data_IF_801926504070
#
_entry.id   IF_801926504070
#
_cell.length_a   1.000
_cell.length_b   1.000
_cell.length_c   1.000
_cell.angle_alpha   90.00
_cell.angle_beta   90.00
_cell.angle_gamma   90.00
#
_symmetry.space_group_name_H-M   'P 1'
#
loop_
_entity.id
_entity.type
_entity.pdbx_description
1 polymer ?
#
# COMPACT_ATOMS: atom_id res chain seq x y z
N UNK A 1 -13.89 8.94 0.65
CA UNK A 1 -14.96 10.21 0.09
C UNK A 1 -14.40 11.16 0.26
N UNK A 2 -13.90 11.74 1.17
CA UNK A 2 -13.26 13.35 0.96
C UNK A 2 -12.81 13.51 -0.25
N UNK A 3 -12.10 12.55 -1.06
CA UNK A 3 -11.42 13.17 -2.18
C UNK A 3 -12.25 13.00 -3.51
N UNK A 4 -12.91 12.04 -3.43
CA UNK A 4 -14.35 11.88 -4.13
C UNK A 4 -15.19 13.35 -4.31
N UNK A 5 -15.40 13.86 -3.07
CA UNK A 5 -16.12 14.93 -2.84
C UNK A 5 -15.61 15.97 -3.60
N UNK A 6 -14.39 15.95 -3.72
CA UNK A 6 -13.54 16.91 -3.77
C UNK A 6 -13.02 16.74 -5.68
N UNK A 7 -14.16 15.64 -6.28
CA UNK A 7 -14.01 15.07 -7.92
C UNK A 7 -12.64 14.47 -8.03
N UNK A 8 -11.82 14.03 -7.01
CA UNK A 8 -10.76 12.93 -7.59
C UNK A 8 -11.36 11.64 -7.79
N UNK A 9 -10.89 11.22 -8.85
CA UNK A 9 -10.65 9.57 -8.95
C UNK A 9 -10.23 8.74 -8.29
N UNK A 10 -10.90 7.50 -7.35
CA UNK A 10 -10.28 7.01 -6.40
C UNK A 10 -10.12 5.75 -6.24
N UNK A 11 -8.71 5.23 -6.79
CA UNK A 11 -8.72 3.60 -6.81
C UNK A 11 -7.82 3.04 -5.50
N UNK A 12 -8.51 1.84 -5.04
CA UNK A 12 -7.59 1.20 -3.88
C UNK A 12 -7.01 0.04 -4.40
N UNK A 13 -5.72 0.29 -3.82
CA UNK A 13 -4.47 -1.25 -4.02
C UNK A 13 -4.67 -2.05 -2.84
N UNK A 14 -5.53 -3.08 -3.11
CA UNK A 14 -5.13 -4.48 -1.99
C UNK A 14 -4.83 -5.84 -2.69
N UNK A 15 -5.00 -6.52 -1.85
CA UNK A 15 -4.85 -7.94 -2.66
C UNK A 15 -6.26 -8.83 -2.24
N UNK A 16 -6.46 -9.69 -2.95
CA UNK A 16 -7.62 -10.29 -2.90
C UNK A 16 -7.86 -11.39 -1.51
N UNK A 17 -7.06 -11.60 -0.83
CA UNK A 17 -7.32 -12.69 0.35
C UNK A 17 -6.40 -13.93 -0.77
N UNK A 18 -7.18 -15.01 0.30
CA UNK A 18 -6.63 -16.65 -0.27
C UNK A 18 -8.20 -16.94 -0.36
N UNK A 19 -8.03 -18.31 -1.78
CA UNK A 19 -9.49 -19.16 -1.64
C UNK A 19 -9.82 -19.53 -0.69
N UNK A 20 -11.51 -19.25 0.01
CA UNK A 20 -12.02 -19.28 1.24
C UNK A 20 -12.00 -18.44 2.09
N UNK A 21 -10.70 -17.20 2.16
CA UNK A 21 -10.35 -16.33 3.08
C UNK A 21 -10.34 -15.20 1.86
N UNK A 22 -11.23 -14.32 1.92
CA UNK A 22 -11.24 -12.74 0.84
C UNK A 22 -10.47 -11.77 2.35
N UNK A 23 -9.98 -11.27 1.56
CA UNK A 23 -9.43 -9.94 2.71
C UNK A 23 -9.77 -8.71 2.77
N UNK A 24 -9.96 -8.27 4.14
CA UNK A 24 -10.57 -7.48 4.26
C UNK A 24 -11.19 -6.32 3.49
N UNK A 25 -10.35 -5.81 3.09
CA UNK A 25 -10.42 -4.97 1.93
C UNK A 25 -10.99 -5.07 0.38
N UNK A 26 -11.24 -6.69 -0.17
CA UNK A 26 -11.62 -7.16 -0.94
C UNK A 26 -13.06 -7.17 -0.80
N UNK A 27 -13.66 -7.28 0.89
CA UNK A 27 -14.71 -7.36 0.72
C UNK A 27 -15.57 -5.97 1.24
N UNK A 28 -14.84 -4.82 1.68
CA UNK A 28 -15.57 -3.57 2.16
C UNK A 28 -15.40 -2.59 0.97
N UNK A 29 -14.17 -2.63 0.06
CA UNK A 29 -13.87 -1.51 -0.24
C UNK A 29 -15.04 -1.48 -1.67
N UNK A 30 -15.28 -2.81 -2.43
CA UNK A 30 -15.90 -2.60 -3.28
C UNK A 30 -17.54 -2.35 -3.63
N UNK A 31 -18.22 -2.87 -2.34
CA UNK A 31 -19.89 -1.98 -1.87
C UNK A 31 -19.71 -1.05 -1.61
N UNK A 32 -18.48 0.00 -1.51
CA UNK A 32 -18.50 1.81 -1.33
C UNK A 32 -18.15 2.22 -2.47
N UNK A 33 -18.34 1.30 -3.71
CA UNK A 33 -18.38 1.98 -5.06
C UNK A 33 -16.53 2.65 -5.03
N UNK A 34 -15.68 2.10 -4.36
CA UNK A 34 -14.23 2.45 -4.97
C UNK A 34 -14.47 1.04 -6.19
N UNK A 35 -13.05 1.61 -7.15
CA UNK A 35 -12.27 0.74 -7.92
C UNK A 35 -11.56 0.13 -6.93
N UNK A 36 -11.46 -1.36 -7.46
CA UNK A 36 -10.38 -2.28 -6.46
C UNK A 36 -9.56 -2.87 -7.08
N UNK A 37 -8.11 -2.50 -6.91
CA UNK A 37 -7.44 -2.95 -7.61
C UNK A 37 -6.38 -4.12 -6.98
N UNK A 38 -6.06 -4.95 -7.62
CA UNK A 38 -5.63 -6.35 -6.96
C UNK A 38 -4.13 -6.68 -7.03
N UNK A 39 -3.11 -7.02 -6.01
CA UNK A 39 -1.56 -7.16 -6.27
C UNK A 39 -1.94 -9.07 -5.16
N UNK A 40 -1.20 -10.12 -5.76
CA UNK A 40 -1.09 -10.83 -5.47
C UNK A 40 0.11 -10.87 -4.66
N UNK A 41 -0.08 -10.25 -3.10
CA UNK A 41 1.13 -10.16 -2.00
C UNK A 41 0.42 -10.28 -0.38
N UNK A 42 0.90 -10.75 0.09
CA UNK A 42 0.42 -11.21 1.66
C UNK A 42 1.55 -11.31 2.79
N UNK A 43 1.39 -10.73 3.44
CA UNK A 43 1.88 -11.30 4.88
C UNK A 43 2.98 -12.90 4.98
N UNK A 44 4.36 -12.35 5.52
CA UNK A 44 5.15 -13.71 5.72
C UNK A 44 5.26 -13.88 7.38
N UNK A 45 4.58 -12.38 8.04
CA UNK A 45 5.10 -13.28 9.55
C UNK A 45 4.24 -14.51 9.74
N UNK A 46 4.80 -14.97 10.21
CA UNK A 46 4.28 -16.58 11.24
C UNK A 46 4.44 -17.80 10.18
N UNK A 47 4.59 -17.48 8.52
CA UNK A 47 4.41 -18.18 7.63
C UNK A 47 5.69 -19.04 7.39
N UNK A 48 5.50 -20.33 6.93
CA UNK A 48 6.90 -21.56 7.50
C UNK A 48 8.29 -21.01 5.99
N UNK A 49 8.76 -21.75 6.73
CA UNK A 49 10.48 -21.99 5.48
C UNK A 49 10.25 -21.70 3.97
N UNK A 50 9.59 -22.15 3.39
CA UNK A 50 8.74 -22.70 1.91
C UNK A 50 8.30 -20.85 1.26
N UNK A 51 7.33 -20.65 2.42
CA UNK A 51 7.10 -19.09 2.18
C UNK A 51 7.70 -18.29 2.04
N UNK A 52 9.27 -17.94 3.09
CA UNK A 52 10.39 -17.46 3.33
C UNK A 52 11.18 -17.59 1.87
N UNK A 53 10.99 -18.85 1.31
CA UNK A 53 12.52 -18.91 0.29
C UNK A 53 11.81 -18.34 -0.77
N UNK A 54 9.99 -18.23 -1.30
CA UNK A 54 9.59 -18.03 -2.28
C UNK A 54 9.13 -16.40 -1.99
N UNK A 55 9.62 -15.85 -0.87
CA UNK A 55 9.49 -14.21 -1.13
C UNK A 55 9.90 -13.36 -1.85
N UNK A 56 11.21 -13.69 -2.55
CA UNK A 56 11.42 -13.05 -3.64
C UNK A 56 11.01 -12.50 -5.00
N UNK A 57 10.48 -14.26 -4.96
CA UNK A 57 9.82 -14.35 -6.67
C UNK A 57 8.25 -13.89 -6.60
N UNK A 58 8.43 -14.12 -5.04
CA UNK A 58 6.55 -13.17 -4.77
C UNK A 58 6.42 -11.81 -4.99
N UNK A 59 7.77 -11.52 -4.43
CA UNK A 59 8.13 -9.65 -4.45
C UNK A 59 7.97 -9.39 -5.78
N UNK A 60 8.72 -9.95 -6.47
CA UNK A 60 8.81 -9.78 -7.78
C UNK A 60 7.61 -9.82 -9.13
N UNK A 61 6.87 -10.79 -8.58
CA UNK A 61 5.45 -10.44 -8.93
C UNK A 61 4.66 -9.77 -8.36
N UNK A 62 4.81 -9.03 -7.30
CA UNK A 62 4.18 -8.34 -7.12
C UNK A 62 4.26 -6.88 -7.62
N UNK A 63 5.68 -6.74 -7.60
CA UNK A 63 6.08 -5.46 -8.45
C UNK A 63 5.48 -5.44 -9.69
N UNK A 64 5.78 -6.39 -10.11
CA UNK A 64 5.55 -6.55 -11.67
C UNK A 64 3.73 -6.14 -11.78
N UNK A 65 2.93 -6.54 -10.73
CA UNK A 65 1.58 -5.91 -10.96
C UNK A 65 1.08 -5.00 -10.66
N UNK A 66 1.72 -4.41 -9.36
CA UNK A 66 2.00 -2.82 -9.31
C UNK A 66 2.13 -2.14 -10.15
N UNK A 67 3.12 -2.12 -11.03
CA UNK A 67 3.56 -1.60 -12.16
C UNK A 67 2.65 -1.67 -13.56
N UNK A 68 2.33 -2.53 -13.60
CA UNK A 68 0.56 -2.70 -14.43
C UNK A 68 -0.69 -1.99 -13.66
N UNK A 69 -0.59 -2.46 -12.69
CA UNK A 69 -1.49 -1.02 -12.14
C UNK A 69 -1.75 0.32 -12.28
N UNK A 70 -0.20 0.91 -11.53
CA UNK A 70 0.23 2.21 -12.36
C UNK A 70 0.43 2.65 -13.40
N UNK A 71 0.47 1.99 -14.51
CA UNK A 71 0.42 2.32 -15.57
C UNK A 71 -0.90 2.36 -16.53
N UNK A 72 -1.43 1.29 -15.94
CA UNK A 72 -3.16 1.33 -16.37
C UNK A 72 -4.03 2.93 -15.57
N UNK A 73 -3.75 3.05 -14.37
CA UNK A 73 -4.62 4.14 -13.66
C UNK A 73 -3.89 5.47 -13.80
N UNK A 74 -2.83 5.26 -14.16
CA UNK A 74 -1.78 6.44 -14.07
C UNK A 74 -2.16 7.33 -13.16
N UNK A 75 -1.98 7.70 -11.78
CA UNK A 75 -2.46 7.50 -10.58
C UNK A 75 -1.55 9.47 -10.71
N UNK A 76 -2.33 10.19 -10.17
CA UNK A 76 -1.36 11.42 -10.00
C UNK A 76 -0.50 11.69 -8.62
N UNK A 77 -1.59 10.70 -7.70
CA UNK A 77 -0.47 10.67 -6.64
C UNK A 77 -1.01 9.34 -6.07
N UNK A 78 0.04 8.40 -5.01
CA UNK A 78 -0.62 7.01 -4.35
C UNK A 78 -0.17 7.40 -3.00
N UNK A 79 -1.48 7.35 -1.89
CA UNK A 79 -1.64 7.14 -0.32
C UNK A 79 -1.16 6.13 -0.34
N UNK A 80 -0.21 6.00 0.79
CA UNK A 80 0.07 4.41 1.79
C UNK A 80 -0.14 4.39 2.82
N UNK A 81 -1.11 3.60 3.22
CA UNK A 81 -1.08 3.03 5.01
C UNK A 81 -0.76 2.52 5.64
N UNK A 82 0.39 1.36 5.35
CA UNK A 82 0.70 0.53 5.63
C UNK A 82 0.54 -0.72 5.38
N UNK A 83 0.26 -1.88 6.05
CA UNK A 83 0.72 -3.03 5.65
C UNK A 83 1.67 -3.85 4.55
N UNK A 84 1.63 -5.05 4.22
CA UNK A 84 2.06 -5.58 3.27
C UNK A 84 1.85 -5.20 1.69
N UNK A 85 0.80 -5.27 1.23
CA UNK A 85 0.59 -4.52 -0.08
C UNK A 85 1.03 -2.85 -0.55
N UNK A 86 1.73 -2.17 1.01
CA UNK A 86 2.04 -1.27 0.37
C UNK A 86 3.25 -0.64 0.35
N UNK A 87 4.20 -1.97 0.42
CA UNK A 87 5.80 -1.92 0.14
C UNK A 87 5.59 -2.12 -1.76
N UNK A 88 5.19 -3.24 -2.50
CA UNK A 88 5.47 -2.96 -3.85
C UNK A 88 4.66 -2.23 -3.96
N UNK A 89 3.39 -1.82 -4.11
CA UNK A 89 2.74 -0.58 -4.57
C UNK A 89 3.46 1.12 -4.40
N UNK A 90 3.69 1.20 -3.51
CA UNK A 90 4.57 2.55 -2.97
C UNK A 90 5.89 2.59 -3.64
N UNK A 91 6.85 1.03 -3.81
CA UNK A 91 7.96 1.67 -4.19
C UNK A 91 7.79 1.71 -5.42
N UNK A 92 7.13 1.22 -6.14
CA UNK A 92 6.88 1.14 -7.82
C UNK A 92 6.28 2.08 -8.03
N UNK A 93 5.15 3.27 -7.30
CA UNK A 93 5.26 3.93 -8.15
C UNK A 93 6.13 5.50 -7.79
N UNK A 94 6.72 5.26 -6.45
CA UNK A 94 8.00 6.12 -6.75
C UNK A 94 9.18 6.06 -7.81
N UNK A 95 9.15 4.47 -8.34
CA UNK A 95 10.03 4.21 -9.44
C UNK A 95 9.47 4.79 -10.39
N UNK A 96 8.21 4.67 -11.02
CA UNK A 96 7.31 5.24 -11.98
C UNK A 96 6.92 6.28 -12.29
N UNK A 97 7.79 7.52 -11.00
CA UNK A 97 7.68 8.69 -11.07
C UNK A 97 6.42 9.01 -10.89
N UNK A 98 5.65 8.77 -10.03
CA UNK A 98 4.24 8.86 -9.02
C UNK A 98 4.60 9.47 -7.68
N UNK A 99 4.09 10.00 -7.14
CA UNK A 99 4.50 10.86 -5.76
C UNK A 99 3.89 10.13 -4.87
N UNK A 100 4.45 9.52 -3.78
CA UNK A 100 4.15 8.64 -2.50
C UNK A 100 4.17 9.69 -1.35
N UNK A 101 2.48 9.44 -0.80
CA UNK A 101 2.37 10.14 0.54
C UNK A 101 1.98 9.02 1.54
N UNK A 102 2.53 8.94 2.96
CA UNK A 102 2.02 7.55 3.47
C UNK A 102 1.65 8.37 4.82
N UNK A 103 1.03 7.39 5.00
CA UNK A 103 0.19 8.23 6.52
C UNK A 103 0.48 6.42 7.76
N UNK A 104 1.10 7.35 9.46
CA UNK A 104 1.04 5.72 9.87
C UNK A 104 -0.19 6.40 11.77
N UNK A 105 -0.60 4.89 11.36
CA UNK A 105 -1.98 5.32 12.28
C UNK A 105 -1.30 4.56 14.23
N UNK A 106 -0.32 4.00 13.60
CA UNK A 106 0.28 3.65 14.86
C UNK A 106 1.60 4.31 15.62
N UNK A 107 1.67 4.06 16.97
CA UNK A 107 2.68 4.74 17.80
C UNK A 107 4.05 4.14 17.26
N UNK A 108 4.06 2.89 16.87
CA UNK A 108 5.07 1.99 16.33
C UNK A 108 5.03 1.58 14.80
N UNK A 109 6.06 2.14 14.11
CA UNK A 109 5.65 2.54 12.68
C UNK A 109 5.95 0.79 12.30
N UNK A 110 5.14 -0.18 11.31
CA UNK A 110 5.14 -0.87 10.22
C UNK A 110 6.53 -0.92 9.32
N UNK A 111 7.20 -1.61 8.89
CA UNK A 111 8.04 -1.85 8.06
C UNK A 111 8.22 -1.88 7.05
N UNK A 112 7.01 -1.68 6.17
CA UNK A 112 6.30 -1.00 5.03
C UNK A 112 6.80 0.19 5.22
N UNK A 113 6.06 1.22 5.86
CA UNK A 113 6.22 2.40 6.11
C UNK A 113 7.72 3.25 6.43
N UNK A 114 8.11 2.47 7.29
CA UNK A 114 9.66 2.75 7.80
C UNK A 114 10.20 2.75 6.61
N UNK A 115 10.04 1.54 5.68
CA UNK A 115 11.64 1.49 4.22
C UNK A 115 10.64 2.63 3.19
N UNK A 116 9.84 3.21 3.22
CA UNK A 116 8.94 3.99 2.20
C UNK A 116 9.07 5.25 2.68
N UNK A 117 9.03 5.86 4.61
CA UNK A 117 9.24 6.99 4.53
C UNK A 117 10.59 7.67 4.18
N UNK A 118 11.85 7.09 3.57
CA UNK A 118 12.63 7.85 3.27
C UNK A 118 12.33 8.51 1.24
N UNK A 119 11.61 7.53 1.02
CA UNK A 119 11.38 7.83 -0.63
C UNK A 119 9.90 8.63 -0.74
N UNK A 120 9.04 8.75 -0.03
CA UNK A 120 7.56 9.20 0.08
C UNK A 120 8.36 11.11 -0.09
N UNK A 121 6.97 11.64 -0.78
CA UNK A 121 7.49 12.83 -0.43
C UNK A 121 6.50 13.82 0.50
N UNK A 122 5.67 12.53 0.84
CA UNK A 122 5.29 13.45 2.26
C UNK A 122 4.69 12.45 3.52
N UNK A 123 5.01 12.47 4.85
CA UNK A 123 4.95 11.44 5.94
C UNK A 123 3.84 11.98 6.91
N UNK A 124 3.05 11.76 6.73
CA UNK A 124 1.84 12.05 8.03
C UNK A 124 1.80 10.95 9.28
N UNK A 125 2.06 10.94 10.57
CA UNK A 125 1.90 10.35 11.66
C UNK A 125 0.69 11.19 12.96
N UNK A 126 -0.26 9.94 13.16
CA UNK A 126 -0.89 10.05 14.26
C UNK A 126 -0.24 10.02 15.86
N UNK A 127 1.18 9.35 15.70
CA UNK A 127 1.80 9.78 16.81
C UNK A 127 2.87 10.37 16.54
N UNK A 128 3.36 10.87 17.55
CA UNK A 128 4.78 12.11 17.21
C UNK A 128 6.08 10.85 16.91
N UNK A 129 6.75 11.27 16.58
CA UNK A 129 7.78 10.46 16.36
C UNK A 129 8.15 9.08 15.95
N UNK A 130 6.76 8.53 15.16
CA UNK A 130 6.76 7.18 14.66
C UNK A 130 7.13 7.04 13.10
N UNK A 131 7.22 7.58 12.53
CA UNK A 131 8.42 7.53 11.50
C UNK A 131 9.54 8.87 11.72
N UNK A 132 10.28 8.48 10.63
CA UNK A 132 11.33 9.96 10.49
C UNK A 132 10.43 11.17 9.07
N UNK A 133 10.57 11.90 9.86
CA UNK A 133 10.03 13.21 9.14
C UNK A 133 9.30 13.40 8.75
N UNK A 134 8.40 12.25 9.62
CA UNK A 134 6.62 12.58 9.85
C UNK A 134 6.30 13.71 10.39
N UNK A 135 5.19 14.48 9.71
CA UNK A 135 4.47 15.20 10.27
C UNK A 135 3.17 14.90 10.87
N UNK A 136 3.11 14.72 12.40
CA UNK A 136 2.23 14.80 13.43
C UNK A 136 1.57 15.77 13.07
N UNK A 137 -0.04 14.87 12.72
CA UNK A 137 -1.26 15.70 12.18
C UNK A 137 -2.47 14.86 13.37
N UNK A 138 -2.47 14.49 14.63
CA UNK A 138 -3.45 14.08 15.14
C UNK A 138 -3.42 12.33 15.65
#
# INVERSE_FOLDING_TARGET
EALRERGWTVHWLGTPGTPGRPSMESRLVPPQGFAFETIDFSGVRGKGLKTLLLLPLRLLKAFAQSLAVVRRVRPDVVLGFGGYVTFPGGLTSVLAGKPLVLHEQNSVAGLANKLLARLARRVYTAFPGALPNGTWIG
#
